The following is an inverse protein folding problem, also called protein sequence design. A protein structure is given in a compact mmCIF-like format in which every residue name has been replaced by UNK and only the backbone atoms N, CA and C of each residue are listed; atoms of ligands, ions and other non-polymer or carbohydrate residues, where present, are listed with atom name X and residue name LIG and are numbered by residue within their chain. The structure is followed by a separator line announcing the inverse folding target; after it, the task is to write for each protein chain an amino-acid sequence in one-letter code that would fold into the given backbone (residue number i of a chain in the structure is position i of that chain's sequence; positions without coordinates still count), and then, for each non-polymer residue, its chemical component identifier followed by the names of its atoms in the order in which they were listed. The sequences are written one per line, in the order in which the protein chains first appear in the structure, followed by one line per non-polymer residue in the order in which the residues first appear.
data_IF_449667306396
#
_entry.id   IF_449667306396
#
_cell.length_a   1.000
_cell.length_b   1.000
_cell.length_c   1.000
_cell.angle_alpha   90.00
_cell.angle_beta   90.00
_cell.angle_gamma   90.00
#
_symmetry.space_group_name_H-M   'P 1'
#
loop_
_entity.id
_entity.type
_entity.pdbx_description
1 polymer ?
#
# COMPACT_ATOMS: atom_id res chain seq x y z
N UNK A 1 -0.34 17.06 3.34
CA UNK A 1 0.71 18.00 4.02
C UNK A 1 -0.66 18.81 4.96
N UNK A 2 -0.16 19.13 5.94
CA UNK A 2 -1.45 19.91 6.91
C UNK A 2 -0.01 21.04 7.56
N UNK A 3 0.55 20.84 7.76
CA UNK A 3 1.63 22.06 8.53
C UNK A 3 3.47 21.86 8.06
N UNK A 4 4.16 22.75 7.95
CA UNK A 4 5.29 22.51 7.45
C UNK A 4 6.22 23.21 8.16
N UNK A 5 6.06 22.45 9.46
CA UNK A 5 7.30 22.96 10.53
C UNK A 5 8.47 22.19 10.70
N UNK A 6 9.85 21.60 10.39
CA UNK A 6 10.71 21.00 10.54
C UNK A 6 10.94 19.91 9.52
N UNK A 7 11.12 18.74 9.98
CA UNK A 7 11.68 17.83 9.07
C UNK A 7 11.34 17.04 8.02
N UNK A 8 10.19 18.06 7.49
CA UNK A 8 9.13 17.34 6.64
C UNK A 8 9.26 15.96 5.78
N UNK A 9 10.45 16.08 5.37
CA UNK A 9 11.03 14.71 3.93
C UNK A 9 11.24 13.38 5.20
N UNK A 10 11.58 13.75 6.20
CA UNK A 10 11.58 12.32 7.23
C UNK A 10 10.20 11.77 7.51
N UNK A 11 9.62 12.87 7.45
CA UNK A 11 8.16 12.76 8.10
C UNK A 11 7.40 11.92 7.48
N UNK A 12 7.02 12.42 6.06
CA UNK A 12 6.43 12.06 4.78
C UNK A 12 6.81 10.67 4.54
N UNK A 13 8.38 10.13 4.58
CA UNK A 13 9.11 9.13 4.45
C UNK A 13 8.57 7.89 5.40
N UNK A 14 8.12 8.59 6.59
CA UNK A 14 7.27 8.03 7.64
C UNK A 14 5.98 7.19 7.64
N UNK A 15 5.55 8.15 6.93
CA UNK A 15 4.03 8.35 6.73
C UNK A 15 3.42 6.92 5.80
N UNK A 16 4.51 7.34 4.44
CA UNK A 16 4.26 6.52 3.32
C UNK A 16 4.65 5.26 3.95
N UNK A 17 5.37 4.89 4.56
CA UNK A 17 5.55 3.25 5.54
C UNK A 17 4.73 3.05 5.89
N UNK A 18 4.00 3.74 6.93
CA UNK A 18 2.80 3.01 7.35
C UNK A 18 1.29 3.56 6.67
N UNK A 19 1.49 3.96 6.00
CA UNK A 19 0.12 4.16 4.77
C UNK A 19 0.46 2.56 3.90
N UNK A 20 1.40 2.14 3.84
CA UNK A 20 2.10 0.94 3.13
C UNK A 20 1.21 -0.48 4.10
N UNK A 21 2.34 0.13 5.44
CA UNK A 21 1.88 -0.97 6.45
C UNK A 21 0.41 -1.75 6.32
N UNK A 22 -0.57 -0.44 6.90
CA UNK A 22 -1.97 -0.25 6.91
C UNK A 22 -2.69 -0.76 5.60
N UNK A 23 -2.18 -0.46 4.45
CA UNK A 23 -2.81 -1.09 2.93
C UNK A 23 -3.25 -2.34 2.91
N UNK A 24 -4.46 -2.34 2.96
CA UNK A 24 -5.33 -3.64 2.52
C UNK A 24 -6.13 -3.88 1.02
N UNK A 25 -5.63 -5.01 0.09
CA UNK A 25 -5.77 -4.45 -1.18
C UNK A 25 -6.98 -5.88 -1.48
N UNK A 26 -8.24 -5.57 -1.79
CA UNK A 26 -9.20 -6.59 -2.08
C UNK A 26 -8.60 -7.54 -3.17
N UNK A 27 -8.77 -8.74 -2.46
CA UNK A 27 -8.78 -10.59 -3.06
C UNK A 27 -9.56 -9.84 -4.06
N UNK A 28 -8.33 -10.28 -5.50
CA UNK A 28 -9.49 -10.38 -7.25
C UNK A 28 -8.87 -11.86 -7.36
N UNK A 29 -9.36 -12.71 -7.80
CA UNK A 29 -9.15 -14.17 -8.90
C UNK A 29 -10.13 -13.64 -10.15
N UNK A 30 -9.26 -14.23 -11.67
CA UNK A 30 -9.73 -14.30 -12.40
C UNK A 30 -10.03 -15.95 -13.25
N UNK A 31 -10.99 -15.85 -13.44
CA UNK A 31 -11.53 -17.26 -13.83
C UNK A 31 -11.68 -16.97 -15.42
N UNK A 32 -10.57 -18.42 -15.78
CA UNK A 32 -11.11 -17.92 -17.49
C UNK A 32 -12.29 -18.65 -18.01
N UNK A 33 -12.92 -17.96 -18.26
CA UNK A 33 -13.73 -18.85 -19.40
C UNK A 33 -13.58 -19.46 -20.25
N UNK A 34 -13.70 -20.80 -21.15
CA UNK A 34 -13.02 -20.76 -22.21
C UNK A 34 -13.91 -19.81 -23.43
N UNK A 35 -13.04 -19.20 -23.71
CA UNK A 35 -13.46 -18.20 -24.69
C UNK A 35 -13.03 -16.84 -24.77
N UNK A 36 -11.58 -16.51 -24.32
CA UNK A 36 -11.52 -15.14 -24.58
C UNK A 36 -11.65 -13.97 -23.88
N UNK A 37 -12.65 -14.14 -22.74
CA UNK A 37 -12.56 -13.09 -21.71
C UNK A 37 -12.54 -13.55 -20.31
N UNK A 38 -11.63 -12.86 -19.66
CA UNK A 38 -11.33 -13.22 -18.56
C UNK A 38 -11.85 -12.30 -17.53
N UNK A 39 -12.68 -13.00 -16.78
CA UNK A 39 -13.88 -12.58 -15.78
C UNK A 39 -13.27 -12.17 -14.69
N UNK A 40 -13.31 -11.03 -14.05
CA UNK A 40 -12.76 -10.41 -12.98
C UNK A 40 -13.67 -10.69 -11.65
N UNK A 41 -13.56 -11.35 -10.48
CA UNK A 41 -13.94 -11.83 -9.58
C UNK A 41 -13.71 -10.79 -8.40
N UNK A 42 -13.93 -10.56 -7.74
CA UNK A 42 -13.88 -9.93 -6.41
C UNK A 42 -14.29 -10.62 -5.08
N UNK A 43 -13.53 -10.47 -4.34
CA UNK A 43 -13.95 -11.19 -2.91
C UNK A 43 -15.32 -10.14 -2.54
N UNK A 44 -16.36 -11.39 -1.52
CA UNK A 44 -17.40 -10.30 -1.42
C UNK A 44 -17.10 -10.14 0.76
N UNK A 45 -16.03 -10.96 1.17
CA UNK A 45 -15.46 -10.78 2.59
C UNK A 45 -14.10 -9.35 2.68
N UNK A 46 -15.06 -8.42 3.44
CA UNK A 46 -14.23 -6.95 3.34
C UNK A 46 -12.82 -7.40 3.99
N UNK A 47 -12.87 -8.53 4.56
CA UNK A 47 -11.54 -8.28 5.27
C UNK A 47 -10.98 -9.47 4.88
N UNK A 48 -10.61 -10.06 3.55
CA UNK A 48 -10.23 -11.08 2.73
C UNK A 48 -9.28 -10.18 1.79
N UNK A 49 -7.99 -9.79 1.91
CA UNK A 49 -7.63 -8.66 1.92
C UNK A 49 -6.11 -9.16 1.97
N UNK A 50 -5.17 -8.75 0.61
CA UNK A 50 -3.85 -8.91 0.63
C UNK A 50 -3.27 -7.75 1.57
N UNK A 51 -1.87 -8.02 2.01
CA UNK A 51 -1.14 -7.01 2.73
C UNK A 51 -0.02 -6.88 2.01
N UNK A 52 0.67 -5.75 1.89
CA UNK A 52 2.11 -5.69 1.40
C UNK A 52 3.17 -6.44 2.62
N UNK A 53 4.00 -6.93 1.77
CA UNK A 53 5.38 -6.83 3.02
C UNK A 53 6.02 -5.48 2.89
N UNK A 54 6.55 -4.98 4.23
CA UNK A 54 6.80 -3.20 4.28
C UNK A 54 8.04 -3.53 4.89
N UNK A 55 8.80 -4.90 5.42
CA UNK A 55 10.23 -5.21 6.15
C UNK A 55 11.00 -4.48 5.70
N UNK A 56 11.30 -4.57 4.79
CA UNK A 56 12.77 -3.61 3.92
C UNK A 56 12.53 -2.45 3.15
N UNK A 57 11.17 -1.53 3.25
CA UNK A 57 10.48 -0.22 3.07
C UNK A 57 11.50 0.30 3.60
N UNK A 58 12.14 1.49 2.94
CA UNK A 58 13.12 2.69 3.79
C UNK A 58 12.80 3.38 4.75
N UNK A 59 13.02 3.82 5.12
CA UNK A 59 13.02 5.63 5.65
C UNK A 59 14.08 6.51 5.32
N UNK A 60 13.14 7.86 5.54
CA UNK A 60 14.06 8.88 5.06
C UNK A 60 14.75 9.66 6.58
N UNK A 61 15.71 10.06 6.38
CA UNK A 61 16.66 10.82 7.03
C UNK A 61 17.38 11.91 6.67
N UNK A 62 17.00 13.06 7.24
CA UNK A 62 17.61 14.49 7.11
C UNK A 62 18.88 14.54 7.80
N UNK A 63 19.98 14.82 7.25
CA UNK A 63 21.15 15.41 8.00
C UNK A 63 21.26 17.28 7.66
N UNK A 64 21.46 17.95 8.84
CA UNK A 64 21.75 19.30 8.54
C UNK A 64 22.82 19.44 9.71
N UNK A 65 24.00 20.11 8.97
CA UNK A 65 25.20 20.67 9.20
C UNK A 65 25.28 21.58 10.08
#
# INVERSE_FOLDING_TARGET
ILQCDGNLVDAIGAAVKCALYTTEIPRVTTAAVDGDEADIQLSDDPFDCLRLNVENYPVLVTLCK
#
